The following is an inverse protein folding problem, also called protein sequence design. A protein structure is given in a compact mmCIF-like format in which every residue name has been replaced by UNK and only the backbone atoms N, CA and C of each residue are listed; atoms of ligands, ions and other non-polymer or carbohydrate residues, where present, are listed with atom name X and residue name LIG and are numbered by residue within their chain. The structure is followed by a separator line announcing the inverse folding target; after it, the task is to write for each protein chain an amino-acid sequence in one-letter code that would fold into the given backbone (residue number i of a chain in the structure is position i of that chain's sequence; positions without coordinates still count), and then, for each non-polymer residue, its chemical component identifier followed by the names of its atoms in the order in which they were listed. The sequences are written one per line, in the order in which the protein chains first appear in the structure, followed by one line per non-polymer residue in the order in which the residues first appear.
data_IF_171015490887
#
_entry.id   IF_171015490887
#
_cell.length_a   1.000
_cell.length_b   1.000
_cell.length_c   1.000
_cell.angle_alpha   90.00
_cell.angle_beta   90.00
_cell.angle_gamma   90.00
#
_symmetry.space_group_name_H-M   'P 1'
#
loop_
_entity.id
_entity.type
_entity.pdbx_description
1 polymer ?
#
# COMPACT_ATOMS: atom_id res chain seq x y z
N UNK A 1 -6.10 4.86 -11.40
CA UNK A 1 -5.90 3.56 -10.56
C UNK A 1 -7.36 2.38 -10.79
N UNK A 2 -6.44 1.20 -10.97
CA UNK A 2 -7.86 0.14 -10.79
C UNK A 2 -7.40 -1.29 -9.97
N UNK A 3 -8.15 -1.36 -8.94
CA UNK A 3 -7.83 -2.73 -8.07
C UNK A 3 -8.93 -3.14 -8.49
N UNK A 4 -8.24 -4.51 -8.44
CA UNK A 4 -9.26 -5.87 -8.40
C UNK A 4 -8.90 -7.22 -7.65
N UNK A 5 -10.17 -6.83 -6.75
CA UNK A 5 -9.61 -8.13 -5.30
C UNK A 5 -9.78 -9.74 -5.92
N UNK A 6 -8.88 -10.08 -5.63
CA UNK A 6 -9.03 -11.73 -5.87
C UNK A 6 -8.91 -12.85 -4.76
N UNK A 7 -9.52 -14.06 -5.00
CA UNK A 7 -9.43 -14.97 -3.90
C UNK A 7 -8.74 -16.08 -4.35
N UNK A 8 -7.34 -16.46 -4.00
CA UNK A 8 -7.09 -17.81 -4.38
C UNK A 8 -6.91 -18.60 -3.37
N UNK A 9 -7.30 -19.69 -3.47
CA UNK A 9 -7.35 -21.17 -2.33
C UNK A 9 -5.74 -21.22 -2.03
N UNK A 10 -4.62 -21.54 -2.95
CA UNK A 10 -3.04 -21.62 -3.03
C UNK A 10 -3.03 -20.32 -2.44
N UNK A 11 -2.78 -18.96 -2.94
CA UNK A 11 -2.30 -17.65 -1.95
C UNK A 11 -2.78 -17.91 -0.80
N UNK A 12 -3.91 -18.01 -0.30
CA UNK A 12 -4.53 -18.26 0.55
C UNK A 12 -3.80 -19.08 1.76
N UNK A 13 -3.63 -20.14 1.16
CA UNK A 13 -3.37 -21.64 2.13
C UNK A 13 -1.44 -21.68 2.23
N UNK A 14 -1.00 -20.87 1.25
CA UNK A 14 0.67 -20.47 1.48
C UNK A 14 0.30 -19.38 2.25
N UNK A 15 -0.17 -18.73 2.64
CA UNK A 15 -0.12 -17.08 3.33
C UNK A 15 -0.12 -17.70 4.57
N UNK A 16 -1.19 -18.66 4.85
CA UNK A 16 -1.70 -19.09 6.12
C UNK A 16 -0.13 -19.97 7.07
N UNK A 17 0.64 -20.43 5.62
CA UNK A 17 1.80 -20.88 6.50
C UNK A 17 2.61 -20.99 6.86
N UNK A 18 3.15 -19.96 6.14
CA UNK A 18 4.61 -19.43 5.99
C UNK A 18 4.43 -18.21 6.68
N UNK A 19 3.11 -16.74 6.74
CA UNK A 19 3.07 -15.96 7.46
C UNK A 19 2.93 -16.01 9.15
N UNK A 20 3.65 -15.22 9.51
CA UNK A 20 3.40 -15.36 10.76
C UNK A 20 1.98 -15.12 11.14
N UNK A 21 1.11 -15.80 12.19
CA UNK A 21 -0.29 -15.82 12.79
C UNK A 21 -0.22 -15.04 14.09
N UNK A 22 -1.20 -14.65 14.09
CA UNK A 22 -1.08 -13.76 16.04
C UNK A 22 -2.81 -14.71 16.32
N UNK A 23 -3.25 -15.80 15.59
CA UNK A 23 -4.18 -16.86 16.72
C UNK A 23 -4.32 -17.72 16.53
N UNK A 24 -4.50 -18.75 17.64
CA UNK A 24 -4.40 -19.72 18.53
C UNK A 24 -4.51 -21.08 17.53
N UNK A 25 -5.98 -21.02 16.74
CA UNK A 25 -6.01 -21.31 15.75
C UNK A 25 -5.34 -22.26 15.15
N UNK A 26 -4.73 -20.46 13.96
CA UNK A 26 -3.88 -20.73 12.79
C UNK A 26 -2.38 -21.07 13.59
N UNK A 27 -2.01 -20.88 14.55
CA UNK A 27 -1.06 -21.96 14.69
C UNK A 27 -1.25 -23.17 15.05
N UNK A 28 -1.98 -23.66 15.74
CA UNK A 28 -2.25 -24.44 15.77
C UNK A 28 -2.07 -25.75 14.55
N UNK A 29 -3.37 -24.92 13.07
CA UNK A 29 -3.22 -25.61 12.01
C UNK A 29 -1.08 -25.67 11.15
N UNK A 30 -0.70 -24.68 11.78
CA UNK A 30 0.73 -24.58 11.32
C UNK A 30 1.63 -25.73 11.78
N UNK A 31 1.51 -26.01 13.09
CA UNK A 31 2.10 -26.66 13.95
C UNK A 31 1.87 -28.03 13.42
N UNK A 32 0.64 -28.50 13.32
CA UNK A 32 0.26 -29.57 12.69
C UNK A 32 0.91 -30.41 11.71
N UNK A 33 1.33 -29.12 10.77
CA UNK A 33 1.57 -29.05 9.13
C UNK A 33 3.31 -29.23 8.94
N UNK A 34 3.76 -28.45 9.78
CA UNK A 34 5.02 -29.11 10.46
C UNK A 34 5.27 -29.76 10.83
N UNK A 35 4.53 -30.44 11.98
CA UNK A 35 5.29 -31.62 12.52
C UNK A 35 4.92 -32.97 11.37
N UNK A 36 3.84 -33.09 11.09
CA UNK A 36 3.38 -34.07 10.03
C UNK A 36 4.11 -34.19 8.38
N UNK A 37 4.56 -32.85 7.75
CA UNK A 37 4.99 -32.82 6.63
C UNK A 37 6.37 -31.74 6.56
N UNK A 38 7.02 -31.73 7.44
CA UNK A 38 8.40 -30.78 7.50
C UNK A 38 9.30 -30.40 6.40
N UNK A 39 9.54 -31.64 5.48
CA UNK A 39 10.31 -31.61 4.06
C UNK A 39 9.25 -31.47 2.91
N UNK A 40 7.71 -30.95 2.97
CA UNK A 40 7.50 -30.82 1.65
C UNK A 40 7.09 -29.31 2.13
N UNK A 41 7.07 -29.15 3.26
CA UNK A 41 6.98 -27.43 3.90
C UNK A 41 7.73 -26.61 3.38
N UNK A 42 8.85 -27.08 3.92
CA UNK A 42 10.45 -26.56 3.45
C UNK A 42 10.23 -26.42 1.82
N UNK A 43 10.30 -27.55 1.13
CA UNK A 43 10.27 -27.57 -0.21
C UNK A 43 9.33 -26.50 -0.87
N UNK A 44 8.29 -26.19 -0.88
CA UNK A 44 7.12 -25.75 -1.07
C UNK A 44 7.48 -24.33 -0.49
N UNK A 45 8.58 -23.88 0.45
CA UNK A 45 8.50 -22.37 0.76
C UNK A 45 9.57 -22.16 -0.55
N UNK A 46 10.61 -22.45 -0.86
CA UNK A 46 11.44 -22.44 -2.10
C UNK A 46 10.20 -21.93 -3.08
N UNK A 47 9.51 -22.09 -3.53
CA UNK A 47 8.72 -22.15 -5.04
C UNK A 47 7.69 -21.05 -5.00
N UNK A 48 8.17 -20.15 -3.61
CA UNK A 48 7.08 -18.55 -3.46
C UNK A 48 7.27 -17.71 -5.13
N UNK A 49 8.17 -17.77 -5.62
CA UNK A 49 8.15 -17.72 -6.74
C UNK A 49 7.10 -17.90 -7.62
N UNK A 50 7.12 -18.84 -8.34
CA UNK A 50 6.48 -19.98 -9.04
C UNK A 50 4.65 -19.66 -8.62
N UNK A 51 4.35 -19.52 -7.42
CA UNK A 51 2.93 -19.01 -7.09
C UNK A 51 2.63 -17.99 -7.32
N UNK A 52 3.20 -17.12 -8.05
CA UNK A 52 2.56 -15.63 -8.41
C UNK A 52 2.70 -15.75 -9.69
N UNK A 53 3.67 -16.33 -10.01
CA UNK A 53 3.88 -15.70 -11.83
C UNK A 53 2.58 -16.99 -12.38
N UNK A 54 2.51 -18.20 -12.09
CA UNK A 54 1.59 -18.78 -12.64
C UNK A 54 -0.38 -19.25 -12.31
N UNK A 55 -0.30 -18.17 -11.12
CA UNK A 55 -1.60 -18.65 -10.12
C UNK A 55 -3.00 -18.84 -10.99
N UNK A 56 -2.84 -18.31 -12.56
CA UNK A 56 -4.55 -18.14 -13.24
C UNK A 56 -4.47 -19.80 -13.94
N UNK A 57 -2.96 -20.25 -13.75
CA UNK A 57 -2.76 -21.74 -14.48
C UNK A 57 -2.37 -22.84 -13.95
N UNK A 58 -2.30 -22.54 -12.03
CA UNK A 58 -1.47 -23.18 -11.34
C UNK A 58 -2.98 -23.94 -10.74
N UNK A 59 -2.33 -25.46 -11.26
CA UNK A 59 -3.59 -26.71 -11.21
C UNK A 59 -2.90 -27.38 -9.90
N UNK A 60 -3.18 -26.85 -8.71
CA UNK A 60 -2.46 -28.07 -7.48
C UNK A 60 -2.67 -29.33 -6.85
N UNK A 61 -3.53 -30.01 -7.82
CA UNK A 61 -4.01 -31.20 -7.66
C UNK A 61 -3.09 -32.67 -7.32
N UNK A 62 -1.52 -32.44 -7.44
CA UNK A 62 -0.91 -32.90 -6.55
C UNK A 62 0.22 -32.50 -5.96
N UNK A 63 -0.02 -31.25 -5.56
CA UNK A 63 0.09 -30.86 -4.50
C UNK A 63 -0.10 -31.27 -3.20
N UNK A 64 0.85 -31.58 -2.15
CA UNK A 64 0.25 -32.19 -0.93
C UNK A 64 0.12 -31.02 0.31
N UNK A 65 -0.17 -29.85 0.24
CA UNK A 65 -0.15 -28.58 0.56
C UNK A 65 -1.48 -28.48 0.47
N UNK A 66 -1.87 -28.29 -1.05
CA UNK A 66 -3.35 -28.87 -1.29
C UNK A 66 -4.07 -29.46 -0.45
N UNK A 67 -3.48 -30.84 -0.93
CA UNK A 67 -4.87 -32.07 -0.16
C UNK A 67 -4.69 -31.61 1.46
N UNK A 68 -4.32 -31.22 2.34
CA UNK A 68 -3.65 -31.61 3.60
C UNK A 68 -4.69 -30.02 3.93
N UNK A 69 -4.84 -28.84 3.02
CA UNK A 69 -5.55 -27.81 3.56
C UNK A 69 -6.75 -28.18 2.88
N UNK A 70 -7.41 -28.32 1.90
CA UNK A 70 -8.80 -28.49 1.52
C UNK A 70 -9.95 -29.47 1.92
N UNK A 71 -8.95 -30.90 2.80
CA UNK A 71 -9.54 -31.64 3.02
C UNK A 71 -10.08 -31.25 4.23
N UNK A 72 -9.56 -30.36 5.06
CA UNK A 72 -10.38 -30.01 6.43
C UNK A 72 -11.48 -29.10 6.45
N UNK A 73 -12.00 -29.23 7.08
CA UNK A 73 -13.37 -27.92 7.82
C UNK A 73 -13.29 -26.78 8.29
N UNK A 74 -11.78 -26.82 8.32
CA UNK A 74 -11.06 -25.43 9.11
C UNK A 74 -11.01 -25.02 8.07
N UNK A 75 -10.27 -25.30 6.73
CA UNK A 75 -9.95 -24.30 5.57
C UNK A 75 -11.20 -23.87 5.16
N UNK A 76 -11.96 -24.87 4.93
CA UNK A 76 -13.50 -23.53 4.35
C UNK A 76 -13.71 -22.86 5.70
N UNK A 77 -13.67 -22.80 6.33
CA UNK A 77 -14.26 -22.12 7.45
C UNK A 77 -13.38 -20.60 7.04
N UNK A 78 -12.09 -20.50 7.51
CA UNK A 78 -11.32 -19.51 6.68
C UNK A 78 -11.62 -19.16 5.33
N UNK A 79 -11.35 -19.99 4.39
CA UNK A 79 -12.00 -19.29 2.90
C UNK A 79 -13.11 -18.92 3.10
N UNK A 80 -14.25 -18.97 3.59
CA UNK A 80 -15.57 -18.51 4.05
C UNK A 80 -15.24 -16.54 4.38
N UNK A 81 -14.46 -16.95 5.78
CA UNK A 81 -14.41 -15.66 6.26
C UNK A 81 -13.31 -14.69 5.46
N UNK A 82 -12.26 -15.39 4.65
CA UNK A 82 -11.25 -14.37 3.49
C UNK A 82 -12.60 -13.46 2.49
N UNK A 83 -13.54 -14.78 2.21
CA UNK A 83 -14.82 -14.52 1.23
C UNK A 83 -15.22 -13.06 1.46
N UNK A 84 -16.20 -13.17 2.99
CA UNK A 84 -16.60 -11.96 3.46
C UNK A 84 -15.96 -10.99 3.53
N UNK A 85 -14.34 -11.24 3.65
CA UNK A 85 -13.65 -9.33 3.69
C UNK A 85 -13.74 -9.01 2.56
N UNK A 86 -13.32 -9.82 1.91
CA UNK A 86 -13.26 -9.24 0.16
C UNK A 86 -14.81 -8.59 -0.37
N UNK A 87 -15.40 -9.29 -0.15
CA UNK A 87 -17.13 -8.78 -0.08
C UNK A 87 -16.75 -7.49 0.40
N UNK A 88 -16.30 -7.22 1.48
CA UNK A 88 -16.37 -5.69 2.20
C UNK A 88 -15.46 -4.62 1.35
N UNK A 89 -14.20 -5.23 1.20
CA UNK A 89 -12.98 -4.55 0.32
C UNK A 89 -13.53 -3.83 -1.27
N UNK A 90 -14.35 -4.82 -1.82
CA UNK A 90 -14.98 -4.39 -3.14
C UNK A 90 -16.12 -3.45 -3.23
N UNK A 91 -16.75 -3.68 -1.90
CA UNK A 91 -18.40 -2.68 -1.67
C UNK A 91 -17.65 -1.46 -1.40
N UNK A 92 -16.50 -1.60 -0.07
CA UNK A 92 -15.65 -0.15 -0.28
C UNK A 92 -15.17 0.53 -1.53
N UNK A 93 -14.31 -0.36 -2.12
CA UNK A 93 -13.90 0.35 -3.46
C UNK A 93 -14.53 0.92 -4.62
N UNK A 94 -15.34 -0.07 -4.76
CA UNK A 94 -16.47 0.09 -5.91
C UNK A 94 -17.18 1.41 -5.45
N UNK A 95 -17.60 1.51 -4.16
CA UNK A 95 -18.15 3.08 -3.63
C UNK A 95 -17.73 4.09 -3.56
N UNK A 96 -15.80 4.66 -3.54
CA UNK A 96 -15.52 5.70 -3.53
C UNK A 96 -14.10 5.37 -4.86
N UNK A 97 -14.39 4.54 -5.63
CA UNK A 97 -13.35 4.42 -6.78
C UNK A 97 -13.00 5.82 -7.71
N UNK A 98 -14.42 5.94 -8.01
CA UNK A 98 -14.51 7.66 -8.93
C UNK A 98 -14.05 8.38 -8.20
N UNK A 99 -14.24 8.78 -6.93
CA UNK A 99 -13.97 10.13 -6.34
C UNK A 99 -12.70 9.51 -6.00
N UNK A 100 -12.00 8.70 -5.69
CA UNK A 100 -10.55 8.41 -5.08
C UNK A 100 -9.34 8.74 -6.44
N UNK A 101 -10.26 8.27 -7.63
CA UNK A 101 -9.46 8.43 -9.01
C UNK A 101 -9.30 9.85 -9.30
N UNK A 102 -10.44 10.75 -9.29
CA UNK A 102 -10.18 11.95 -9.29
C UNK A 102 -9.57 12.83 -8.38
N UNK A 103 -9.17 12.37 -7.22
CA UNK A 103 -8.52 13.05 -6.25
C UNK A 103 -6.87 12.46 -6.64
N UNK A 104 -6.74 11.23 -7.01
CA UNK A 104 -5.29 10.77 -6.93
C UNK A 104 -5.26 11.38 -8.30
N UNK A 105 -5.48 11.50 -9.48
CA UNK A 105 -4.86 12.49 -10.65
C UNK A 105 -4.28 13.77 -10.57
N UNK A 106 -5.41 14.21 -9.93
CA UNK A 106 -5.16 16.08 -9.55
C UNK A 106 -3.84 16.05 -8.66
N UNK A 107 -3.45 14.83 -7.76
CA UNK A 107 -2.80 14.81 -6.93
C UNK A 107 -1.04 14.34 -7.49
N UNK A 108 -0.99 13.74 -8.33
CA UNK A 108 0.01 12.49 -8.38
C UNK A 108 0.47 13.01 -10.30
N UNK A 109 -0.55 13.75 -10.39
CA UNK A 109 -0.48 14.27 -12.35
C UNK A 109 -0.15 12.87 -12.64
N UNK A 110 -0.27 11.82 -12.85
CA UNK A 110 0.50 10.63 -13.50
C UNK A 110 -0.46 9.38 -13.44
N UNK A 111 -0.80 8.78 -14.26
CA UNK A 111 -1.27 7.64 -14.06
C UNK A 111 -0.68 6.49 -13.84
N UNK A 112 -1.57 5.92 -12.80
CA UNK A 112 -0.65 4.72 -11.96
C UNK A 112 -1.66 3.16 -12.37
N UNK A 113 -0.70 2.25 -12.51
CA UNK A 113 -0.79 1.05 -13.36
C UNK A 113 -2.26 0.26 -12.57
N UNK A 114 -3.06 -0.38 -13.00
CA UNK A 114 -3.74 -1.44 -12.79
C UNK A 114 -2.34 -2.39 -11.66
N UNK A 115 -4.06 -2.85 -10.47
CA UNK A 115 -3.39 -3.71 -9.42
C UNK A 115 -3.80 -5.02 -9.32
N UNK A 116 -3.64 -5.88 -8.97
CA UNK A 116 -4.44 -7.53 -8.32
C UNK A 116 -3.84 -7.91 -7.26
N UNK A 117 -5.25 -7.24 -6.11
CA UNK A 117 -5.05 -7.56 -4.62
C UNK A 117 -5.33 -8.91 -4.53
N UNK A 118 -4.72 -9.74 -4.21
CA UNK A 118 -4.97 -11.04 -3.27
C UNK A 118 -5.43 -10.86 -2.17
N UNK A 119 -6.36 -11.25 -1.78
CA UNK A 119 -6.91 -11.04 -0.47
C UNK A 119 -6.73 -12.49 0.65
N UNK A 120 -6.34 -12.81 1.37
CA UNK A 120 -6.18 -13.47 2.34
C UNK A 120 -6.63 -13.18 4.08
N UNK A 121 -6.49 -14.35 4.79
CA UNK A 121 -7.35 -13.85 5.69
C UNK A 121 -6.78 -12.87 6.58
N UNK A 122 -7.64 -11.51 7.14
CA UNK A 122 -7.75 -10.44 7.61
C UNK A 122 -6.47 -10.78 9.13
N UNK A 123 -6.42 -12.00 9.58
CA UNK A 123 -6.18 -12.00 10.88
C UNK A 123 -4.86 -12.24 10.47
N UNK A 124 -3.63 -12.56 9.45
CA UNK A 124 -2.64 -12.53 9.81
C UNK A 124 -2.12 -11.28 9.51
N UNK A 125 -2.88 -10.18 9.40
CA UNK A 125 -2.62 -8.65 9.73
C UNK A 125 -1.05 -8.76 8.53
N UNK A 126 -1.27 -9.04 7.38
CA UNK A 126 -0.45 -8.85 6.30
C UNK A 126 -0.69 -7.77 5.14
N UNK A 127 0.29 -6.77 4.85
CA UNK A 127 0.37 -6.23 3.46
C UNK A 127 1.64 -6.60 3.19
N UNK A 128 1.65 -6.92 1.78
CA UNK A 128 2.89 -7.56 1.09
C UNK A 128 2.78 -7.05 0.04
N UNK A 129 4.10 -6.61 -0.56
CA UNK A 129 3.95 -5.46 -2.11
C UNK A 129 5.42 -6.86 -2.61
N UNK A 130 5.42 -7.85 -1.86
CA UNK A 130 6.80 -8.55 -2.37
C UNK A 130 6.54 -9.47 -4.16
N UNK A 131 5.49 -9.57 -4.25
CA UNK A 131 4.44 -10.00 -5.39
C UNK A 131 5.47 -9.58 -6.93
N UNK A 132 6.00 -10.61 -7.83
CA UNK A 132 6.74 -9.92 -8.62
C UNK A 132 5.35 -9.56 -9.52
N UNK A 133 5.65 -8.32 -10.05
CA UNK A 133 4.51 -7.37 -11.23
C UNK A 133 5.29 -8.20 -12.32
N UNK A 134 4.05 -8.10 -13.20
CA UNK A 134 3.87 -8.72 -14.31
C UNK A 134 5.22 -8.61 -15.35
N UNK A 135 5.91 -8.94 -16.32
CA UNK A 135 7.39 -9.20 -16.75
C UNK A 135 6.81 -7.95 -17.67
N UNK A 136 5.90 -7.51 -17.69
CA UNK A 136 5.65 -6.36 -18.87
C UNK A 136 5.28 -5.23 -17.97
N UNK A 137 5.49 -5.16 -16.64
CA UNK A 137 5.21 -4.11 -15.64
C UNK A 137 3.23 -3.27 -16.51
N UNK A 138 2.66 -4.01 -16.97
CA UNK A 138 1.24 -3.26 -17.06
C UNK A 138 0.39 -3.38 -15.95
N UNK A 139 0.80 -4.59 -14.95
CA UNK A 139 -0.15 -4.79 -13.83
C UNK A 139 0.75 -5.14 -12.80
N UNK A 140 0.41 -4.87 -11.33
CA UNK A 140 1.05 -5.09 -10.28
C UNK A 140 0.08 -5.81 -9.54
N UNK A 141 0.85 -6.97 -8.57
CA UNK A 141 0.28 -7.26 -7.44
C UNK A 141 0.27 -7.27 -5.80
N UNK A 142 -0.46 -7.42 -5.20
CA UNK A 142 -0.32 -7.22 -3.88
C UNK A 142 -1.06 -8.28 -2.96
N UNK A 143 -0.69 -8.65 -1.90
CA UNK A 143 -1.55 -9.48 -0.96
C UNK A 143 -1.80 -8.75 0.22
N UNK A 144 -2.99 -8.71 0.66
CA UNK A 144 -4.16 -8.05 1.76
C UNK A 144 -4.45 -9.17 2.86
N UNK A 145 -4.41 -9.17 3.77
CA UNK A 145 -4.95 -10.29 5.07
C UNK A 145 -4.98 -9.05 6.12
N UNK A 146 -5.48 -7.83 6.26
CA UNK A 146 -5.27 -7.38 7.62
C UNK A 146 -6.72 -6.00 8.01
N UNK A 147 -6.57 -6.34 9.32
CA UNK A 147 -7.80 -5.76 9.89
C UNK A 147 -7.86 -4.23 10.78
N UNK A 148 -8.50 -3.67 9.71
CA UNK A 148 -7.71 -2.06 10.09
C UNK A 148 -9.12 -1.13 10.75
N UNK A 149 -10.27 -2.21 11.36
CA UNK A 149 -11.30 -1.99 11.85
C UNK A 149 -12.52 -1.13 10.48
N UNK A 150 -11.34 -0.68 9.74
CA UNK A 150 -11.64 0.49 8.32
C UNK A 150 -11.80 0.17 7.40
N UNK A 151 -12.56 -0.49 6.60
CA UNK A 151 -12.40 -1.06 5.05
C UNK A 151 -11.28 0.11 4.24
N UNK A 152 -11.53 1.27 4.87
CA UNK A 152 -11.04 2.70 3.18
C UNK A 152 -9.49 2.91 4.20
N UNK A 153 -9.52 2.59 5.49
CA UNK A 153 -7.73 2.73 5.70
C UNK A 153 -7.10 1.76 5.23
N UNK A 154 -7.28 0.51 4.61
CA UNK A 154 -7.32 -0.86 4.29
C UNK A 154 -6.97 -0.42 2.59
N UNK A 155 -7.95 0.17 2.28
CA UNK A 155 -7.67 0.55 1.07
C UNK A 155 -6.88 1.89 0.08
N UNK A 156 -6.64 2.84 1.31
CA UNK A 156 -5.60 3.73 1.40
C UNK A 156 -4.25 3.10 1.38
N UNK A 157 -3.87 1.98 2.33
CA UNK A 157 -3.02 1.04 2.90
C UNK A 157 -2.55 0.59 1.63
N UNK A 158 -3.40 0.15 0.87
CA UNK A 158 -3.50 -0.90 -0.67
C UNK A 158 -2.75 0.11 -1.58
N UNK A 159 -3.14 1.59 -1.74
CA UNK A 159 -2.83 2.92 -2.78
C UNK A 159 -1.57 3.07 -2.26
N UNK A 160 -1.43 3.21 -1.01
CA UNK A 160 -0.14 4.15 -0.07
C UNK A 160 1.03 3.00 -1.17
N UNK A 161 1.07 1.26 -1.07
CA UNK A 161 1.98 0.60 -1.31
C UNK A 161 2.01 0.15 -2.93
N UNK A 162 0.94 0.21 -3.59
CA UNK A 162 0.52 0.36 -4.78
C UNK A 162 1.15 1.71 -5.34
N UNK A 163 1.68 2.86 -5.22
CA UNK A 163 2.19 3.65 -5.35
C UNK A 163 3.82 3.68 -4.67
N UNK A 164 4.31 3.58 -3.84
CA UNK A 164 5.43 3.44 -3.48
C UNK A 164 6.44 2.10 -4.55
N UNK A 165 5.61 1.16 -5.41
CA UNK A 165 6.43 0.62 -6.06
C UNK A 165 6.01 0.56 -7.44
N UNK A 166 4.85 1.35 -8.03
CA UNK A 166 5.42 2.14 -9.12
C UNK A 166 6.08 3.53 -9.33
N UNK A 167 5.92 4.20 -8.35
CA UNK A 167 7.03 5.45 -8.62
C UNK A 167 8.52 4.94 -8.34
N UNK A 168 9.38 5.08 -9.33
CA UNK A 168 10.73 4.53 -9.11
C UNK A 168 11.57 5.37 -8.65
N UNK A 169 12.51 5.00 -8.06
CA UNK A 169 12.97 5.95 -7.16
C UNK A 169 14.77 5.41 -6.96
N UNK A 170 15.75 6.42 -6.20
CA UNK A 170 16.77 5.82 -6.11
C UNK A 170 17.23 6.03 -4.39
N UNK A 171 17.78 5.07 -4.11
CA UNK A 171 18.12 5.28 -2.54
C UNK A 171 18.07 6.20 -1.75
N UNK A 172 18.98 7.54 -2.35
CA UNK A 172 19.13 8.60 -1.73
C UNK A 172 17.87 9.55 -2.01
N UNK A 173 16.78 8.99 -2.53
CA UNK A 173 15.23 10.17 -3.18
C UNK A 173 14.42 9.04 -1.96
N UNK A 174 14.44 8.01 -1.38
CA UNK A 174 13.62 6.77 -1.31
C UNK A 174 12.68 7.47 -0.01
N UNK A 175 13.34 8.44 1.01
CA UNK A 175 12.69 8.62 2.06
C UNK A 175 11.71 10.05 1.74
N UNK A 176 12.39 10.52 0.69
CA UNK A 176 11.50 11.83 -0.15
C UNK A 176 10.16 11.12 -1.02
N UNK A 177 10.55 10.51 -1.85
CA UNK A 177 9.63 9.47 -2.54
C UNK A 177 8.37 9.27 -1.39
N UNK A 178 8.97 8.27 -0.45
CA UNK A 178 8.47 7.85 0.47
C UNK A 178 7.20 9.32 1.50
N UNK A 179 7.92 10.07 1.47
CA UNK A 179 7.31 11.15 2.63
C UNK A 179 6.11 11.96 1.59
N UNK A 180 6.71 11.74 -0.06
CA UNK A 180 5.64 12.35 -0.47
C UNK A 180 4.28 11.98 -0.84
N UNK A 181 4.61 10.61 -1.13
CA UNK A 181 3.51 9.42 -1.11
C UNK A 181 2.56 9.33 0.22
N UNK A 182 3.03 9.60 1.08
CA UNK A 182 1.89 9.47 2.53
C UNK A 182 1.95 10.87 2.60
N UNK A 183 2.19 11.93 2.24
CA UNK A 183 1.29 13.37 2.13
C UNK A 183 0.07 13.14 1.28
N UNK A 184 0.55 12.64 0.45
CA UNK A 184 -0.58 12.26 -0.92
C UNK A 184 -1.71 11.41 -0.13
N UNK A 185 -1.66 10.49 0.41
CA UNK A 185 -2.45 9.33 0.15
C UNK A 185 -3.07 9.19 1.46
N UNK A 186 -2.32 9.53 2.68
CA UNK A 186 -2.57 9.68 3.97
C UNK A 186 -3.34 10.44 4.79
N UNK A 187 -2.89 11.93 4.14
CA UNK A 187 -3.11 13.24 4.43
C UNK A 187 -4.18 13.67 3.58
N UNK A 188 -3.77 14.31 2.16
CA UNK A 188 -4.96 14.98 1.47
C UNK A 188 -5.94 13.77 0.97
N UNK A 189 -5.79 12.65 0.47
CA UNK A 189 -6.64 11.96 -0.11
C UNK A 189 -7.79 11.43 0.96
N UNK A 190 -7.42 11.40 2.19
CA UNK A 190 -8.59 11.54 3.04
C UNK A 190 -9.21 12.49 3.72
N UNK A 191 -8.49 13.58 3.62
CA UNK A 191 -9.13 15.10 3.46
C UNK A 191 -10.00 15.30 2.79
N UNK A 192 -9.84 14.84 1.59
CA UNK A 192 -10.53 15.39 0.48
C UNK A 192 -11.65 14.79 0.40
N UNK A 193 -11.58 13.17 0.70
CA UNK A 193 -12.83 11.97 0.69
C UNK A 193 -13.80 12.55 1.60
N UNK A 194 -12.97 13.09 3.38
CA UNK A 194 -14.25 13.22 4.13
C UNK A 194 -14.55 14.86 4.66
N UNK A 195 -13.63 15.64 3.77
CA UNK A 195 -13.96 17.17 4.13
C UNK A 195 -13.51 17.34 5.97
N UNK A 196 -12.84 16.17 6.10
CA UNK A 196 -12.15 16.77 7.48
C UNK A 196 -10.78 16.75 7.72
N UNK A 197 -10.53 17.49 8.15
CA UNK A 197 -8.61 17.76 7.81
C UNK A 197 -7.85 16.66 8.67
N UNK A 198 -7.27 15.89 8.03
CA UNK A 198 -5.98 15.29 8.59
C UNK A 198 -4.79 15.54 8.88
N UNK A 199 -3.93 15.92 9.87
CA UNK A 199 -2.73 15.78 10.26
C UNK A 199 -1.57 15.10 9.64
N UNK A 200 -0.32 15.93 9.47
CA UNK A 200 0.67 15.19 8.90
C UNK A 200 0.71 13.58 10.00
N UNK A 201 0.40 12.44 9.00
CA UNK A 201 0.70 11.28 9.82
C UNK A 201 1.33 10.45 9.46
N UNK A 202 1.55 8.95 9.00
CA UNK A 202 2.16 7.79 8.60
C UNK A 202 3.62 7.65 9.42
N UNK A 203 4.87 7.32 8.46
CA UNK A 203 5.77 6.68 9.65
C UNK A 203 6.18 7.87 10.08
N UNK A 204 6.68 7.44 11.71
CA UNK A 204 7.59 8.62 12.53
C UNK A 204 8.49 9.04 12.25
N UNK A 205 9.59 8.24 11.62
CA UNK A 205 10.58 8.55 11.13
C UNK A 205 10.76 9.31 10.08
N UNK A 206 9.43 9.67 9.18
CA UNK A 206 9.73 10.52 8.43
C UNK A 206 8.26 12.05 8.68
N UNK A 207 8.37 12.29 9.36
CA UNK A 207 7.63 13.12 10.31
C UNK A 207 8.12 14.61 10.44
N UNK A 208 9.19 14.61 10.75
CA UNK A 208 10.25 15.80 10.44
C UNK A 208 10.85 16.67 8.75
N UNK A 209 10.54 15.18 8.49
CA UNK A 209 10.92 15.15 6.57
C UNK A 209 9.97 16.03 6.27
N UNK A 210 8.17 15.29 6.19
CA UNK A 210 7.13 15.56 5.89
C UNK A 210 6.85 17.15 5.90
N UNK A 211 6.99 17.53 7.09
CA UNK A 211 7.39 19.14 7.82
C UNK A 211 7.69 19.89 7.18
N UNK A 212 9.07 18.97 6.38
CA UNK A 212 10.20 20.64 5.61
C UNK A 212 9.33 20.60 4.83
N UNK A 213 8.84 18.93 3.85
CA UNK A 213 8.28 19.11 2.71
C UNK A 213 7.37 19.88 2.38
N UNK A 214 6.09 19.97 3.73
CA UNK A 214 5.17 20.44 3.80
C UNK A 214 5.27 21.73 2.48
N UNK A 215 5.31 22.88 3.24
CA UNK A 215 5.10 23.99 2.52
C UNK A 215 5.00 24.01 1.11
N UNK A 216 6.22 23.00 0.09
CA UNK A 216 6.40 22.97 -0.76
C UNK A 216 5.24 21.60 -1.35
N UNK A 217 4.65 21.04 -0.79
CA UNK A 217 3.69 20.48 -1.19
C UNK A 217 2.33 21.20 -1.34
N UNK A 218 2.65 22.09 -0.54
CA UNK A 218 0.91 23.06 -0.60
C UNK A 218 1.16 23.87 -1.87
N UNK A 219 2.56 24.74 -2.49
CA UNK A 219 2.94 25.43 -3.69
C UNK A 219 2.51 23.99 -4.59
N UNK A 220 2.92 22.48 -4.64
CA UNK A 220 2.68 21.81 -5.34
C UNK A 220 1.21 21.26 -5.90
N UNK A 221 0.51 21.52 -4.96
CA UNK A 221 -0.94 21.61 -4.83
C UNK A 221 -1.77 23.22 -5.48
N UNK A 222 -0.97 24.25 -5.50
CA UNK A 222 -1.19 25.47 -6.12
C UNK A 222 -1.88 26.36 -5.20
N UNK A 223 -1.80 25.99 -3.73
CA UNK A 223 -2.16 26.65 -2.87
C UNK A 223 -1.62 27.94 -2.75
N UNK A 224 -2.49 29.24 -2.65
CA UNK A 224 -1.74 30.54 -3.26
C UNK A 224 -0.38 30.78 -1.66
N UNK A 225 0.24 31.88 -1.83
CA UNK A 225 0.91 32.31 -1.14
C UNK A 225 0.90 32.62 0.72
N UNK A 226 -0.51 33.31 0.32
CA UNK A 226 -0.94 33.92 1.49
C UNK A 226 -2.21 32.81 2.28
N UNK A 227 -2.43 31.66 1.71
CA UNK A 227 -2.93 30.98 2.21
C UNK A 227 -1.97 29.42 3.10
N UNK A 228 -0.86 29.69 2.67
CA UNK A 228 -0.17 28.32 2.98
C UNK A 228 0.15 28.72 4.38
N UNK A 229 0.52 30.03 5.28
CA UNK A 229 0.42 30.05 6.49
C UNK A 229 -0.45 29.57 7.30
N UNK A 230 -2.07 29.74 7.01
CA UNK A 230 -3.09 29.32 7.47
C UNK A 230 -3.35 27.92 7.65
N UNK A 231 -2.57 26.94 6.28
CA UNK A 231 -2.32 25.94 6.57
C UNK A 231 -1.23 25.14 7.48
N UNK A 232 -0.18 25.94 7.51
CA UNK A 232 0.81 25.36 8.21
C UNK A 232 0.14 25.46 10.07
N UNK A 233 -0.59 26.81 10.27
CA UNK A 233 -0.62 27.00 11.54
C UNK A 233 -2.01 25.63 11.70
N UNK A 234 -3.04 25.14 11.03
CA UNK A 234 -4.00 24.46 11.03
C UNK A 234 -3.00 23.32 11.26
N UNK A 235 -2.14 22.87 11.08
CA UNK A 235 -1.16 21.32 10.84
C UNK A 235 0.35 21.60 11.58
N UNK A 236 -0.08 22.66 12.55
CA UNK A 236 1.05 22.93 13.83
C UNK A 236 2.55 22.89 13.81
N UNK A 237 2.47 23.31 12.68
CA UNK A 237 4.01 23.06 11.72
C UNK A 237 4.64 24.50 12.16
N UNK A 238 5.84 24.48 12.72
CA UNK A 238 6.47 26.04 12.56
C UNK A 238 7.02 26.53 11.16
N UNK A 239 6.52 27.44 10.84
CA UNK A 239 6.36 27.91 9.56
C UNK A 239 7.21 29.71 9.77
N UNK A 240 8.04 29.87 9.31
CA UNK A 240 8.40 31.22 8.34
C UNK A 240 8.40 31.52 7.77
N UNK A 241 7.62 32.71 6.69
CA UNK A 241 7.69 32.84 5.61
C UNK A 241 9.13 33.30 4.77
N UNK A 242 9.87 34.05 5.77
CA UNK A 242 11.83 34.22 5.29
C UNK A 242 12.17 32.98 4.65
N UNK A 243 11.63 32.01 5.15
CA UNK A 243 12.83 30.56 4.88
C UNK A 243 12.44 30.16 3.76
N UNK A 244 11.09 30.22 3.05
CA UNK A 244 10.74 29.64 1.52
C UNK A 244 10.43 30.60 0.86
N UNK A 245 10.87 30.19 -0.22
CA UNK A 245 10.91 31.06 -1.64
C UNK A 245 9.52 30.62 -2.07
N UNK A 246 8.25 31.14 -2.12
CA UNK A 246 7.29 31.02 -2.89
C UNK A 246 7.48 30.71 -4.92
N UNK A 247 7.58 29.77 -4.77
CA UNK A 247 7.48 29.00 -6.22
C UNK A 247 6.64 28.45 -6.96
N UNK A 248 5.89 29.10 -7.45
CA UNK A 248 4.77 29.19 -8.63
C UNK A 248 4.78 28.08 -9.63
N UNK A 249 5.54 27.80 -10.20
CA UNK A 249 6.55 26.86 -11.11
C UNK A 249 5.57 24.85 -10.77
N UNK A 250 6.02 25.12 -9.08
CA UNK A 250 5.93 23.96 -8.58
C UNK A 250 4.54 23.10 -9.00
N UNK A 251 3.31 24.01 -9.10
CA UNK A 251 1.73 23.89 -9.38
C UNK A 251 1.70 23.20 -11.26
N UNK A 252 2.45 23.42 -11.87
CA UNK A 252 3.15 22.98 -13.37
C UNK A 252 3.41 21.82 -13.17
N UNK A 253 4.37 20.91 -12.58
CA UNK A 253 5.20 19.86 -13.01
C UNK A 253 4.43 18.39 -12.30
N UNK A 254 5.04 17.09 -12.41
CA UNK A 254 4.42 15.81 -12.45
C UNK A 254 5.00 15.73 -11.16
N UNK A 255 4.75 14.58 -10.29
CA UNK A 255 5.24 14.45 -9.10
C UNK A 255 6.57 14.35 -8.97
N UNK A 256 7.41 13.52 -10.47
CA UNK A 256 8.80 12.86 -10.29
C UNK A 256 9.76 14.03 -10.17
N UNK A 257 9.22 15.27 -11.17
CA UNK A 257 9.69 15.89 -10.93
C UNK A 257 9.85 16.61 -9.99
N UNK A 258 8.64 17.14 -8.88
CA UNK A 258 8.57 17.56 -8.07
C UNK A 258 9.50 16.65 -6.52
N UNK A 259 9.71 15.69 -6.87
CA UNK A 259 10.70 14.29 -5.80
C UNK A 259 11.98 15.23 -6.19
N UNK A 260 12.16 15.75 -7.33
CA UNK A 260 13.67 15.56 -8.09
C UNK A 260 13.83 17.51 -7.43
N UNK A 261 13.46 18.21 -7.51
CA UNK A 261 12.71 19.08 -7.16
C UNK A 261 13.00 19.68 -5.04
N UNK A 262 12.45 18.63 -4.93
CA UNK A 262 12.68 18.50 -3.10
C UNK A 262 13.85 17.78 -3.11
N UNK A 263 14.59 16.80 -3.87
CA UNK A 263 15.69 16.51 -3.27
C UNK A 263 16.99 17.48 -3.62
N UNK A 264 16.89 18.07 -4.47
CA UNK A 264 18.21 18.97 -5.49
C UNK A 264 17.96 20.41 -4.07
N UNK A 265 16.76 20.85 -4.41
CA UNK A 265 17.08 22.13 -3.10
C UNK A 265 16.54 22.20 -1.93
N UNK A 266 16.37 21.36 -0.91
CA UNK A 266 16.05 21.28 0.24
C UNK A 266 17.32 19.92 0.89
N UNK A 267 16.55 19.07 0.34
CA UNK A 267 17.71 17.60 1.17
C UNK A 267 18.90 17.37 1.06
N UNK A 268 19.30 17.80 -0.28
CA UNK A 268 20.77 17.93 -0.61
C UNK A 268 21.69 19.06 -0.14
N UNK A 269 21.11 20.19 -0.21
CA UNK A 269 21.57 21.38 0.11
C UNK A 269 21.65 21.67 1.72
N UNK A 270 21.12 20.61 2.32
CA UNK A 270 21.24 20.82 4.03
C UNK A 270 22.15 19.46 4.36
N UNK A 271 22.59 18.83 3.82
CA UNK A 271 23.41 17.69 4.04
C UNK A 271 24.74 18.46 4.00
N UNK A 272 24.73 19.63 3.11
CA UNK A 272 26.51 20.60 3.62
C UNK A 272 26.37 21.41 4.64
#
# INVERSE_FOLDING_TARGET
MELKFITNDYVLAWNLLFQPSYTTELNNIKQKLWDNYKIEYNNTYKDKELIFKDYKNFIPENDLIYNIIFEKKQFEKIKTNTEKYKKELVYTWDSNKTKINDILRKLLRKNVIPYDIFVVNKELNLLDASINDNEAGTRGNLVIGKDDNNYINTILNIILYALRKSIKTTPDKENITRSIIELAVLCELPTKLTKKSNYISGNPDLIDLKRRIYPYWLMYLGVRVDDIHAYMQRDRIAFSMDNYKYDKSLSRIDLEEFIDYIYNNIYKKNKL
#
